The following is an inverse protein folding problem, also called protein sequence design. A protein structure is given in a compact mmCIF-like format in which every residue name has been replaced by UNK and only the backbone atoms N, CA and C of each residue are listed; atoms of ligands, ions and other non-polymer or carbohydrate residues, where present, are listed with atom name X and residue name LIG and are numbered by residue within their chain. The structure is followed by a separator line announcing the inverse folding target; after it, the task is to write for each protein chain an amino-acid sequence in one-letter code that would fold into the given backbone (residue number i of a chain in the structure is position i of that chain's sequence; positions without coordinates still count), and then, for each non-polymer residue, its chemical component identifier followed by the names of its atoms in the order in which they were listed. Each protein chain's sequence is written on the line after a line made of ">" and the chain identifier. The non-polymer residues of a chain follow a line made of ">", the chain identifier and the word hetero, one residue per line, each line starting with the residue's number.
data_IF_541406315789
#
_entry.id   IF_541406315789
#
_cell.length_a   1.000
_cell.length_b   1.000
_cell.length_c   1.000
_cell.angle_alpha   90.00
_cell.angle_beta   90.00
_cell.angle_gamma   90.00
#
_symmetry.space_group_name_H-M   'P 1'
#
loop_
_entity.id
_entity.type
_entity.pdbx_description
1 polymer ?
#
# COMPACT_ATOMS: atom_id res chain seq x y z
N UNK A 1 13.97 -15.66 7.26
CA UNK A 1 13.23 -15.56 8.79
C UNK A 1 12.01 -15.75 8.71
N UNK A 2 11.06 -14.80 8.39
CA UNK A 2 9.56 -14.50 8.83
C UNK A 2 8.76 -15.72 7.78
N UNK A 3 9.48 -15.29 6.66
CA UNK A 3 8.57 -16.56 5.84
C UNK A 3 8.59 -17.95 6.30
N UNK A 4 9.95 -18.24 6.75
CA UNK A 4 10.42 -19.70 7.05
C UNK A 4 9.95 -20.12 8.62
N UNK A 5 9.44 -18.57 9.25
CA UNK A 5 8.31 -19.26 10.74
C UNK A 5 7.28 -19.23 10.55
N UNK A 6 6.67 -19.33 9.09
CA UNK A 6 5.27 -19.96 8.54
C UNK A 6 4.27 -17.93 8.56
N UNK A 7 4.77 -16.50 8.60
CA UNK A 7 4.31 -15.51 8.28
C UNK A 7 3.58 -15.67 6.73
N UNK A 8 2.44 -15.00 7.09
CA UNK A 8 2.06 -15.70 5.76
C UNK A 8 1.83 -13.90 5.29
N UNK A 9 1.63 -12.09 5.93
CA UNK A 9 1.50 -11.03 6.05
C UNK A 9 2.43 -10.12 6.34
N UNK A 10 3.31 -9.27 5.88
CA UNK A 10 4.09 -8.47 6.41
C UNK A 10 3.38 -7.19 6.33
N UNK A 11 3.21 -6.93 7.82
CA UNK A 11 2.87 -5.44 8.32
C UNK A 11 3.65 -4.64 9.58
N UNK A 12 3.86 -3.57 9.25
CA UNK A 12 3.23 -2.43 8.89
C UNK A 12 4.49 -2.81 7.53
N UNK A 13 4.19 -1.94 6.63
CA UNK A 13 5.02 -2.11 4.96
C UNK A 13 5.14 -0.59 5.39
N UNK A 14 6.36 -0.13 5.74
CA UNK A 14 6.45 1.83 5.94
C UNK A 14 7.32 2.66 4.92
N UNK A 15 6.51 3.06 3.76
CA UNK A 15 7.46 4.03 3.24
C UNK A 15 8.74 4.76 3.37
N UNK A 16 9.49 4.13 3.85
CA UNK A 16 10.51 4.79 3.98
C UNK A 16 11.38 5.19 2.59
N UNK A 17 12.04 6.22 2.84
CA UNK A 17 13.02 6.56 1.69
C UNK A 17 14.42 5.29 1.44
N UNK A 18 14.57 4.19 2.31
CA UNK A 18 15.17 3.04 2.20
C UNK A 18 14.28 1.73 1.71
N UNK A 19 13.04 1.87 1.55
CA UNK A 19 12.09 0.92 1.49
C UNK A 19 11.70 0.97 -0.18
N UNK A 20 12.21 0.24 -0.93
CA UNK A 20 12.27 -0.10 -2.58
C UNK A 20 10.87 -1.33 -2.55
N UNK A 21 9.78 -0.73 -2.36
CA UNK A 21 8.49 -1.56 -2.75
C UNK A 21 8.47 -2.62 -3.72
N UNK A 22 9.32 -1.75 -5.22
CA UNK A 22 9.17 -3.01 -6.20
C UNK A 22 10.53 -4.15 -5.88
N UNK A 23 11.30 -3.80 -5.70
CA UNK A 23 12.20 -4.95 -4.90
C UNK A 23 11.67 -5.95 -4.20
N UNK A 24 10.84 -5.29 -2.97
CA UNK A 24 10.48 -6.31 -2.49
C UNK A 24 9.25 -7.42 -2.89
N UNK A 25 8.74 -6.60 -3.52
CA UNK A 25 7.51 -7.33 -4.53
C UNK A 25 8.08 -8.71 -5.47
N UNK A 26 9.59 -7.92 -5.88
CA UNK A 26 10.10 -8.95 -6.99
C UNK A 26 10.95 -10.33 -6.31
N UNK A 27 11.26 -9.99 -4.72
CA UNK A 27 12.09 -10.92 -4.28
C UNK A 27 11.59 -11.64 -3.51
N UNK A 28 10.31 -11.30 -2.58
CA UNK A 28 9.76 -12.17 -1.46
C UNK A 28 8.00 -12.01 -2.03
N UNK A 29 7.86 -11.72 -3.39
CA UNK A 29 5.79 -11.77 -4.03
C UNK A 29 6.13 -13.67 -4.31
N UNK A 30 4.55 -13.81 -4.05
CA UNK A 30 4.00 -14.97 -4.10
C UNK A 30 4.45 -16.05 -3.18
N UNK A 31 5.41 -15.42 -1.69
CA UNK A 31 5.71 -16.20 -0.80
C UNK A 31 4.96 -15.65 0.63
N UNK A 32 4.83 -14.28 0.64
CA UNK A 32 4.49 -13.93 1.77
C UNK A 32 3.68 -12.58 0.62
N UNK A 33 2.39 -12.24 1.48
CA UNK A 33 1.70 -10.66 1.05
C UNK A 33 2.30 -9.66 2.42
N UNK A 34 1.80 -8.23 1.60
CA UNK A 34 2.48 -7.04 1.84
C UNK A 34 0.97 -6.67 2.60
N UNK A 35 0.81 -6.15 3.35
CA UNK A 35 0.40 -5.03 3.60
C UNK A 35 0.57 -3.25 4.73
N UNK A 36 0.04 -2.25 4.00
CA UNK A 36 0.41 -1.09 4.90
C UNK A 36 0.77 -0.45 3.08
N UNK A 37 1.94 0.53 3.37
CA UNK A 37 2.79 1.04 2.01
C UNK A 37 2.56 3.03 2.11
N UNK A 38 1.16 3.46 2.71
CA UNK A 38 0.24 4.56 2.33
C UNK A 38 1.19 5.15 3.36
N UNK A 39 2.04 6.08 3.23
CA UNK A 39 2.56 7.48 4.61
C UNK A 39 0.91 7.79 5.35
N UNK A 40 1.36 7.86 6.65
CA UNK A 40 0.67 8.03 7.69
C UNK A 40 0.60 9.68 7.88
N UNK A 41 1.69 10.62 7.51
CA UNK A 41 1.87 11.62 7.89
C UNK A 41 1.91 12.69 6.61
N UNK A 42 2.82 12.33 5.52
CA UNK A 42 2.84 13.29 4.39
C UNK A 42 1.40 13.26 3.37
N UNK A 43 1.14 11.94 3.58
CA UNK A 43 -0.02 11.49 2.24
C UNK A 43 -1.33 12.00 3.07
N UNK A 44 -1.72 11.11 4.15
CA UNK A 44 -2.44 11.11 4.81
C UNK A 44 -2.85 12.16 5.30
N UNK A 45 -2.32 13.27 5.79
CA UNK A 45 -2.47 14.64 5.95
C UNK A 45 -2.41 15.75 4.72
N UNK A 46 -1.97 15.21 4.13
CA UNK A 46 -1.47 16.30 2.71
C UNK A 46 -3.09 16.11 1.66
N UNK A 47 -3.08 16.14 0.34
CA UNK A 47 -3.90 16.40 -0.70
C UNK A 47 -4.81 15.07 -0.99
N UNK A 48 -6.15 15.30 -1.20
CA UNK A 48 -6.87 13.69 -1.51
C UNK A 48 -6.13 13.56 -3.19
N UNK A 49 -5.34 14.18 -3.63
CA UNK A 49 -4.65 13.82 -5.07
C UNK A 49 -3.33 13.26 -4.89
N UNK A 50 -2.86 13.73 -3.84
CA UNK A 50 -1.53 13.27 -3.22
C UNK A 50 -1.80 11.68 -2.63
N UNK A 51 -2.81 11.43 -2.16
CA UNK A 51 -3.47 10.31 -1.77
C UNK A 51 -3.85 9.23 -2.98
N UNK A 52 -4.22 9.91 -4.00
CA UNK A 52 -4.91 9.15 -5.71
C UNK A 52 -3.38 8.65 -5.70
N UNK A 53 -2.27 9.98 -5.88
CA UNK A 53 -1.17 9.41 -6.70
C UNK A 53 -0.44 8.28 -5.93
N UNK A 54 -0.20 8.48 -4.31
CA UNK A 54 0.37 7.52 -3.65
C UNK A 54 -0.28 5.65 -3.79
N UNK A 55 -1.52 5.77 -4.05
CA UNK A 55 -2.57 4.78 -3.96
C UNK A 55 -1.97 4.28 -5.46
N UNK A 56 -1.99 4.57 -6.47
CA UNK A 56 -1.63 4.51 -7.81
C UNK A 56 -0.21 3.95 -7.89
N UNK A 57 0.73 4.40 -6.97
CA UNK A 57 2.13 3.89 -7.09
C UNK A 57 1.96 2.36 -6.34
N UNK A 58 1.68 2.74 -5.16
CA UNK A 58 1.61 1.14 -4.50
C UNK A 58 0.80 0.17 -5.34
N UNK A 59 -0.02 0.20 -6.14
CA UNK A 59 -0.90 -0.65 -6.36
C UNK A 59 -0.06 -1.03 -7.96
N UNK A 60 0.94 0.07 -8.37
CA UNK A 60 1.57 -0.67 -9.75
C UNK A 60 3.11 -0.95 -9.21
N UNK A 61 3.46 -1.36 -7.59
CA UNK A 61 4.76 -1.63 -6.89
C UNK A 61 4.39 -2.88 -6.34
N UNK A 62 3.02 -2.96 -5.48
CA UNK A 62 3.11 -4.33 -4.89
C UNK A 62 1.81 -5.30 -5.47
N UNK A 63 0.89 -4.77 -6.38
CA UNK A 63 -0.78 -5.25 -6.12
C UNK A 63 -0.60 -6.42 -7.48
N UNK A 64 0.45 -6.47 -8.56
CA UNK A 64 0.51 -7.33 -9.61
C UNK A 64 0.73 -8.90 -9.14
N UNK A 65 0.07 -9.74 -9.32
CA UNK A 65 0.08 -11.19 -9.01
C UNK A 65 -0.46 -11.33 -7.79
N UNK A 66 -0.74 -10.69 -7.16
CA UNK A 66 -2.04 -10.40 -6.20
C UNK A 66 -1.04 -10.46 -5.10
N UNK A 67 -1.57 -10.50 -3.49
CA UNK A 67 -0.67 -10.74 -2.68
C UNK A 67 -0.08 -9.56 -1.41
N UNK A 68 -1.29 -8.28 -2.02
CA UNK A 68 -0.78 -6.82 -1.19
C UNK A 68 -2.41 -6.53 -0.57
N UNK A 69 -2.42 -5.67 0.58
CA UNK A 69 -3.33 -5.71 1.30
C UNK A 69 -3.18 -3.98 1.18
N UNK A 70 -3.58 -3.00 0.67
CA UNK A 70 -3.26 -1.68 0.43
C UNK A 70 -4.06 -1.11 1.61
N UNK A 71 -2.99 -0.86 2.84
CA UNK A 71 -3.56 0.08 3.84
C UNK A 71 -2.70 1.38 4.07
N UNK A 72 -3.21 2.45 4.99
CA UNK A 72 -1.66 3.14 5.94
C UNK A 72 -0.90 1.93 6.57
N UNK A 73 0.47 2.78 6.24
CA UNK A 73 1.72 2.15 6.97
C UNK A 73 1.34 1.37 8.52
N UNK A 74 1.08 2.20 9.28
CA UNK A 74 0.18 2.13 10.68
C UNK A 74 -0.78 2.63 11.35
N UNK A 75 -1.17 2.89 12.43
CA UNK A 75 -2.45 3.52 12.88
C UNK A 75 -2.66 4.82 12.47
N UNK A 76 -3.60 5.21 11.63
CA UNK A 76 -3.41 6.55 11.86
C UNK A 76 -4.35 7.36 12.85
N UNK A 77 -3.88 8.60 13.07
CA UNK A 77 -3.66 9.46 14.18
C UNK A 77 -4.78 10.36 14.00
N UNK A 78 -5.38 11.14 14.99
CA UNK A 78 -6.14 12.47 15.20
C UNK A 78 -6.30 13.38 14.30
N UNK A 79 -5.03 13.37 13.96
CA UNK A 79 -4.53 14.94 13.13
C UNK A 79 -5.17 14.52 11.54
N UNK A 80 -5.08 13.29 10.88
CA UNK A 80 -5.74 12.87 9.93
C UNK A 80 -7.14 13.55 9.40
N UNK A 81 -7.51 14.02 8.85
CA UNK A 81 -8.92 14.47 8.03
C UNK A 81 -9.57 13.20 7.75
N UNK A 82 -10.84 13.19 8.31
CA UNK A 82 -11.70 12.16 8.08
C UNK A 82 -11.89 11.95 6.38
N UNK A 83 -12.15 12.98 5.68
CA UNK A 83 -12.63 13.00 4.26
C UNK A 83 -11.19 12.08 3.38
N UNK A 84 -9.73 12.25 3.96
CA UNK A 84 -8.54 11.50 3.37
C UNK A 84 -8.60 9.86 3.65
N UNK A 85 -9.37 9.87 4.61
CA UNK A 85 -9.46 8.24 5.21
C UNK A 85 -10.57 7.95 3.79
N UNK A 86 -11.76 8.84 3.84
CA UNK A 86 -12.45 8.10 2.73
C UNK A 86 -11.72 8.25 1.49
N UNK A 87 -11.08 9.05 0.87
CA UNK A 87 -10.45 9.09 -0.17
C UNK A 87 -9.52 7.87 -1.13
N UNK A 88 -9.06 7.86 0.74
CA UNK A 88 -7.70 6.48 0.25
C UNK A 88 -8.70 5.33 -0.19
N UNK A 89 -9.79 4.87 0.99
CA UNK A 89 -10.73 3.91 0.63
C UNK A 89 -11.29 4.63 -0.92
N UNK A 90 -11.73 5.20 -1.22
CA UNK A 90 -12.67 5.11 -2.56
C UNK A 90 -11.61 4.92 -3.63
N UNK A 91 -10.37 5.58 -3.88
CA UNK A 91 -9.25 5.24 -4.33
C UNK A 91 -8.54 3.71 -4.47
N UNK A 92 -8.78 2.93 -3.77
CA UNK A 92 -8.58 1.82 -3.37
C UNK A 92 -9.12 0.91 -4.00
N UNK A 93 -10.61 0.77 -4.16
CA UNK A 93 -11.88 0.66 -4.85
C UNK A 93 -11.76 0.97 -6.45
N UNK A 94 -11.70 2.46 -6.50
CA UNK A 94 -11.26 2.36 -8.01
C UNK A 94 -10.44 1.91 -8.92
N UNK A 95 -8.69 1.68 -8.22
CA UNK A 95 -7.76 1.64 -9.36
C UNK A 95 -7.34 0.01 -8.68
N UNK A 96 -7.64 -0.61 -7.24
CA UNK A 96 -7.07 -1.67 -6.27
C UNK A 96 -7.84 -3.64 -7.08
N UNK A 97 -8.97 -3.19 -7.76
CA UNK A 97 -9.85 -4.41 -8.38
C UNK A 97 -9.45 -5.29 -9.23
N UNK A 98 -9.52 -6.34 -9.06
CA UNK A 98 -8.45 -7.43 -9.73
C UNK A 98 -9.53 -8.53 -11.06
N UNK A 99 -8.88 -8.27 -12.00
CA UNK A 99 -7.98 -8.13 -12.31
C UNK A 99 -7.65 -6.63 -12.73
N UNK A 100 -6.38 -6.28 -12.39
CA UNK A 100 -5.81 -4.85 -12.15
C UNK A 100 -6.15 -4.49 -13.83
N UNK A 101 -6.74 -2.98 -13.07
CA UNK A 101 -6.49 -2.45 -15.11
C UNK A 101 -4.96 -2.67 -15.51
N UNK A 102 -4.81 -3.64 -16.26
CA UNK A 102 -3.35 -3.41 -17.24
C UNK A 102 -3.25 -1.72 -18.11
N UNK A 103 -2.40 -1.26 -17.22
CA UNK A 103 -2.07 0.08 -18.29
C UNK A 103 -1.58 -0.35 -19.54
N UNK A 104 -2.16 -0.33 -20.38
CA UNK A 104 -1.67 0.18 -21.97
C UNK A 104 -0.87 0.80 -21.87
#
# INVERSE_FOLDING_TARGET
>A
RFIDIGADVVHPLEPLPATDMAALKAEFGGRISFMGGIDIRKTMQGSEAGIVAEVKERIGQLAAGGGYILAPANHLQADVPPRNLFRLYTAARELGTYPLATGT
#
